data_IF_558397649728
#
_entry.id   IF_558397649728
#
_cell.length_a   1.000
_cell.length_b   1.000
_cell.length_c   1.000
_cell.angle_alpha   90.00
_cell.angle_beta   90.00
_cell.angle_gamma   90.00
#
_symmetry.space_group_name_H-M   'P 1'
#
loop_
_entity.id
_entity.type
_entity.pdbx_description
1 polymer ?
#
# COMPACT_ATOMS: atom_id res chain seq x y z
N UNK A 1 25.73 -0.13 42.64
CA UNK A 1 24.29 0.43 41.90
C UNK A 1 24.04 -0.96 40.53
N UNK A 2 23.31 -1.59 41.08
CA UNK A 2 22.75 -2.51 40.42
C UNK A 2 22.02 -2.29 39.08
N UNK A 3 22.14 -2.67 37.91
CA UNK A 3 21.14 -2.40 36.82
C UNK A 3 19.64 -3.28 36.99
N UNK A 4 19.00 -2.88 36.39
CA UNK A 4 17.16 -3.03 36.64
C UNK A 4 17.10 -4.00 35.37
N UNK A 5 16.88 -5.23 36.19
CA UNK A 5 16.04 -6.43 35.74
C UNK A 5 14.84 -6.10 34.86
N UNK A 6 15.28 -6.27 33.48
CA UNK A 6 13.65 -6.47 32.49
C UNK A 6 13.24 -7.90 32.51
N UNK A 7 11.82 -7.34 33.35
CA UNK A 7 11.03 -8.58 33.62
C UNK A 7 10.39 -8.83 31.91
N UNK A 8 10.42 -10.13 31.73
CA UNK A 8 9.56 -10.59 30.32
C UNK A 8 8.14 -10.65 30.46
N UNK A 9 7.95 -10.32 29.01
CA UNK A 9 6.48 -10.60 28.80
C UNK A 9 6.70 -12.26 27.96
N UNK A 10 5.83 -13.73 28.82
CA UNK A 10 6.04 -14.75 27.81
C UNK A 10 5.66 -14.83 26.47
N UNK A 11 6.19 -15.80 25.95
CA UNK A 11 6.00 -16.42 24.21
C UNK A 11 5.01 -16.51 24.60
N UNK A 12 4.03 -16.35 23.55
CA UNK A 12 2.76 -16.82 23.29
C UNK A 12 3.16 -17.66 22.09
N UNK A 13 3.23 -19.22 22.86
CA UNK A 13 4.27 -20.55 21.56
C UNK A 13 2.36 -20.79 21.18
N UNK A 14 2.17 -20.69 19.91
CA UNK A 14 1.10 -21.62 19.21
C UNK A 14 2.03 -22.80 18.30
N UNK A 15 1.72 -23.84 18.55
CA UNK A 15 2.18 -24.90 17.97
C UNK A 15 1.50 -25.21 16.65
N UNK A 16 2.96 -24.71 15.46
CA UNK A 16 2.67 -25.71 14.46
C UNK A 16 2.18 -24.86 13.09
N UNK A 17 2.94 -23.78 13.00
CA UNK A 17 3.06 -23.79 11.37
C UNK A 17 4.62 -22.55 11.38
N UNK A 18 5.21 -23.00 10.16
CA UNK A 18 6.45 -21.88 9.40
C UNK A 18 5.49 -20.78 9.28
N UNK A 19 5.06 -20.08 10.45
CA UNK A 19 4.28 -18.60 9.91
C UNK A 19 5.56 -17.69 10.14
N UNK A 20 5.97 -16.88 8.77
CA UNK A 20 6.95 -15.94 8.69
C UNK A 20 6.38 -14.59 9.38
N UNK A 21 6.80 -14.00 10.36
CA UNK A 21 6.52 -13.18 10.69
C UNK A 21 5.54 -12.23 9.79
N UNK A 22 4.48 -11.29 10.35
CA UNK A 22 3.83 -10.58 9.47
C UNK A 22 4.59 -9.39 9.02
N UNK A 23 4.56 -8.66 8.03
CA UNK A 23 4.95 -7.41 7.24
C UNK A 23 4.39 -6.31 7.83
N UNK A 24 3.08 -6.77 7.74
CA UNK A 24 2.18 -5.37 8.30
C UNK A 24 1.51 -6.09 9.52
N UNK A 25 1.80 -5.84 10.96
CA UNK A 25 1.03 -6.15 11.98
C UNK A 25 0.31 -5.09 12.64
N UNK A 26 -0.81 -4.82 13.09
CA UNK A 26 -1.51 -3.95 14.24
C UNK A 26 -1.72 -4.31 15.10
N UNK A 27 -1.85 -3.79 16.34
CA UNK A 27 -2.53 -4.53 17.64
C UNK A 27 -3.40 -3.36 18.28
N UNK A 28 -4.83 -3.46 18.71
CA UNK A 28 -5.59 -2.63 18.75
C UNK A 28 -5.48 -1.10 18.28
N UNK A 29 -5.43 -0.88 17.35
CA UNK A 29 -4.73 0.15 16.43
C UNK A 29 -6.59 1.48 16.42
N UNK A 30 -6.03 2.26 17.51
CA UNK A 30 -7.30 3.18 17.01
C UNK A 30 -6.88 4.65 16.30
N UNK A 31 -8.00 5.01 15.78
CA UNK A 31 -7.23 6.18 14.49
C UNK A 31 -8.54 7.33 14.88
N UNK A 32 -8.05 8.43 15.61
CA UNK A 32 -9.62 9.61 15.95
C UNK A 32 -8.86 11.06 15.58
N UNK A 33 -9.93 11.80 14.50
CA UNK A 33 -9.34 12.96 14.36
C UNK A 33 -10.15 14.17 15.19
N UNK A 34 -10.19 15.28 15.56
CA UNK A 34 -10.74 16.10 16.28
C UNK A 34 -10.98 17.56 15.37
N UNK A 35 -12.19 17.32 15.10
CA UNK A 35 -13.14 18.78 14.30
C UNK A 35 -13.65 19.16 14.91
N UNK A 36 -12.83 20.34 14.96
CA UNK A 36 -13.32 21.35 16.29
C UNK A 36 -14.00 21.08 17.93
N UNK A 37 -15.16 20.71 18.04
CA UNK A 37 -15.55 20.18 19.41
C UNK A 37 -15.76 18.76 18.94
N UNK A 38 -15.76 18.41 18.12
CA UNK A 38 -16.57 16.97 17.46
C UNK A 38 -15.22 15.96 17.58
N UNK A 39 -15.16 14.89 18.34
CA UNK A 39 -14.36 13.93 18.06
C UNK A 39 -15.26 12.62 17.08
N UNK A 40 -13.93 12.38 15.79
CA UNK A 40 -14.38 10.95 14.79
C UNK A 40 -13.51 10.01 14.62
N UNK A 41 -13.84 9.09 15.41
CA UNK A 41 -12.86 7.73 15.19
C UNK A 41 -13.34 6.85 14.06
N UNK A 42 -12.49 7.10 13.40
CA UNK A 42 -11.93 6.69 12.18
C UNK A 42 -11.51 4.82 12.30
N UNK A 43 -10.53 4.58 12.99
CA UNK A 43 -10.93 3.49 13.35
C UNK A 43 -10.82 3.03 15.08
N UNK A 44 -11.21 2.24 15.44
CA UNK A 44 -11.56 1.28 16.93
C UNK A 44 -11.16 0.20 16.98
N UNK A 45 -10.25 0.06 17.67
CA UNK A 45 -9.27 -1.05 18.03
C UNK A 45 -9.03 -2.31 16.98
N UNK A 46 -8.75 -1.80 15.89
CA UNK A 46 -8.33 -2.98 15.01
C UNK A 46 -7.04 -3.63 14.98
N UNK A 47 -7.29 -5.14 14.96
CA UNK A 47 -5.77 -6.02 14.55
C UNK A 47 -5.81 -6.73 13.48
N UNK A 48 -4.62 -6.27 12.96
CA UNK A 48 -4.38 -7.09 11.17
C UNK A 48 -2.80 -7.37 11.54
N UNK A 49 -2.82 -8.70 10.91
CA UNK A 49 -1.57 -9.18 10.49
C UNK A 49 -1.58 -9.36 8.66
N UNK A 50 -0.31 -9.13 8.17
CA UNK A 50 -0.44 -9.33 6.97
C UNK A 50 0.63 -9.95 6.49
N UNK A 51 0.78 -11.01 5.80
CA UNK A 51 1.78 -11.75 5.12
C UNK A 51 2.86 -11.40 4.33
N UNK A 52 4.37 -11.65 4.11
CA UNK A 52 4.66 -11.16 2.95
C UNK A 52 4.44 -12.00 1.86
N UNK A 53 4.55 -11.35 0.41
CA UNK A 53 3.85 -11.96 -0.52
C UNK A 53 2.06 -11.77 -0.54
N UNK A 54 1.53 -11.48 0.67
CA UNK A 54 -0.21 -11.38 0.29
C UNK A 54 -0.50 -9.91 -0.47
N UNK A 55 -1.78 -10.33 -0.88
CA UNK A 55 -2.68 -9.58 -1.90
C UNK A 55 -3.46 -9.55 -1.16
N UNK A 56 -3.71 -8.53 -0.19
CA UNK A 56 -5.15 -8.06 0.63
C UNK A 56 -5.99 -6.97 -0.10
N UNK A 57 -7.33 -7.38 -0.29
CA UNK A 57 -7.98 -6.08 -0.53
C UNK A 57 -8.94 -6.22 0.99
N UNK A 58 -8.81 -4.30 1.46
CA UNK A 58 -9.88 -3.91 2.26
C UNK A 58 -10.99 -3.00 1.54
N UNK A 59 -12.21 -3.83 1.78
CA UNK A 59 -13.10 -3.68 1.52
C UNK A 59 -14.48 -2.74 2.94
N UNK A 60 -14.90 -1.78 2.24
CA UNK A 60 -15.72 -0.76 3.12
C UNK A 60 -16.49 -0.03 2.42
N UNK A 61 -17.97 0.77 3.15
CA UNK A 61 -18.37 1.90 2.49
C UNK A 61 -17.33 3.48 2.38
N UNK A 62 -17.94 4.46 1.83
CA UNK A 62 -16.77 5.26 2.24
C UNK A 62 -16.96 5.88 3.20
N UNK A 63 -15.93 6.51 3.62
CA UNK A 63 -15.90 6.75 4.98
C UNK A 63 -15.52 5.71 6.30
N UNK A 64 -15.34 4.50 5.80
CA UNK A 64 -15.09 3.19 6.85
C UNK A 64 -13.81 3.22 7.95
N UNK A 65 -12.71 4.01 7.19
CA UNK A 65 -11.65 4.31 7.60
C UNK A 65 -10.51 3.59 6.67
N UNK A 66 -10.81 2.79 5.56
CA UNK A 66 -9.82 2.20 4.88
C UNK A 66 -8.81 2.88 4.08
N UNK A 67 -8.73 4.43 3.93
CA UNK A 67 -7.54 4.94 3.64
C UNK A 67 -7.01 5.20 4.76
N UNK A 68 -7.84 5.31 5.85
CA UNK A 68 -6.66 6.14 7.18
C UNK A 68 -5.98 4.91 7.42
N UNK A 69 -6.06 3.41 7.35
CA UNK A 69 -5.13 2.50 7.55
C UNK A 69 -4.11 2.56 6.58
N UNK A 70 -4.35 2.96 5.50
CA UNK A 70 -3.13 2.48 4.49
C UNK A 70 -2.74 4.29 4.66
N UNK A 71 -2.73 5.03 5.16
CA UNK A 71 -2.11 6.05 5.76
C UNK A 71 -0.89 6.18 7.20
N UNK A 72 -1.74 5.12 7.74
CA UNK A 72 -1.02 5.07 8.98
C UNK A 72 -0.06 3.80 8.95
N UNK A 73 -0.47 2.75 7.89
CA UNK A 73 1.09 2.10 7.62
C UNK A 73 1.99 2.69 6.23
N UNK A 74 1.73 3.73 5.99
CA UNK A 74 2.11 4.41 5.13
C UNK A 74 3.00 5.21 6.07
N UNK A 75 3.05 5.57 7.51
CA UNK A 75 3.78 6.95 8.17
C UNK A 75 3.04 8.00 7.73
N UNK A 76 2.01 8.40 7.19
CA UNK A 76 1.32 9.30 6.60
C UNK A 76 0.74 9.86 7.91
N UNK A 77 0.53 9.63 8.94
CA UNK A 77 -0.43 9.47 10.10
C UNK A 77 0.11 8.92 11.15
N UNK A 78 -0.20 9.13 12.33
CA UNK A 78 0.48 8.27 13.55
C UNK A 78 -1.00 7.86 14.28
N UNK A 79 -0.89 7.13 14.93
CA UNK A 79 -2.09 6.00 15.53
C UNK A 79 -2.22 6.79 17.05
N UNK A 80 -3.98 7.00 17.05
CA UNK A 80 -4.03 7.86 18.35
C UNK A 80 -3.65 6.58 19.39
N UNK A 81 -4.07 5.78 19.64
CA UNK A 81 -3.79 4.07 20.86
C UNK A 81 -3.43 3.18 19.95
N UNK A 82 -3.09 2.01 20.27
CA UNK A 82 -2.50 0.93 19.72
C UNK A 82 -1.12 0.89 19.31
N UNK A 83 -0.83 -0.48 18.43
CA UNK A 83 0.49 -0.43 18.10
C UNK A 83 0.29 -0.65 16.49
N UNK A 84 1.47 0.00 15.83
CA UNK A 84 1.07 -0.20 14.53
C UNK A 84 3.06 -0.67 13.85
N UNK A 85 3.44 -2.31 13.54
CA UNK A 85 4.39 -2.51 13.05
C UNK A 85 4.30 -3.00 11.66
N UNK A 86 5.30 -2.31 10.49
CA UNK A 86 5.54 -2.13 9.66
C UNK A 86 7.02 -3.18 9.45
N UNK A 87 7.28 -3.87 8.22
CA UNK A 87 8.23 -4.06 8.17
C UNK A 87 9.56 -4.34 9.81
N UNK A 88 8.89 -4.89 10.77
CA UNK A 88 9.63 -4.99 11.89
C UNK A 88 9.97 -3.52 12.54
N UNK A 89 9.38 -2.27 11.85
CA UNK A 89 9.72 -1.01 12.60
C UNK A 89 8.42 -0.16 13.06
N UNK A 90 7.89 1.06 13.66
CA UNK A 90 7.26 1.01 13.62
C UNK A 90 7.28 2.37 13.15
N UNK A 91 6.55 2.85 12.24
CA UNK A 91 7.01 4.51 11.46
C UNK A 91 6.57 5.55 12.25
N UNK A 92 5.24 5.60 13.40
CA UNK A 92 5.32 6.46 14.01
C UNK A 92 5.96 7.11 15.29
N UNK A 93 7.20 6.28 15.42
CA UNK A 93 8.21 6.70 16.43
C UNK A 93 9.43 7.48 15.48
N UNK A 94 9.36 7.37 14.24
CA UNK A 94 10.95 7.51 13.23
C UNK A 94 10.20 9.08 13.42
N UNK A 95 11.50 9.73 13.35
CA UNK A 95 11.48 11.11 12.78
C UNK A 95 11.32 11.67 11.33
N UNK A 96 10.84 12.40 11.32
CA UNK A 96 10.19 12.80 9.58
C UNK A 96 11.61 12.41 8.13
N UNK A 97 12.52 12.90 8.76
CA UNK A 97 13.85 12.30 8.16
C UNK A 97 14.68 10.71 7.40
N UNK A 98 14.08 10.14 8.64
CA UNK A 98 13.75 8.40 8.96
C UNK A 98 12.89 8.06 7.65
N UNK A 99 11.81 8.64 8.25
CA UNK A 99 10.55 8.17 7.82
C UNK A 99 10.15 8.30 6.11
N UNK A 100 10.65 9.45 5.51
CA UNK A 100 10.89 9.95 4.65
C UNK A 100 11.69 8.68 3.77
N UNK A 101 12.83 8.58 4.21
CA UNK A 101 13.76 7.52 3.24
C UNK A 101 13.22 5.94 3.40
N UNK A 102 12.33 5.88 4.86
CA UNK A 102 11.98 4.75 5.22
C UNK A 102 10.76 4.33 3.99
N UNK A 103 9.52 5.41 4.11
CA UNK A 103 8.88 5.49 2.87
C UNK A 103 9.36 4.81 1.56
N UNK A 104 10.52 5.74 1.04
CA UNK A 104 10.61 5.62 -0.23
C UNK A 104 11.50 4.00 -0.71
N UNK A 105 12.10 3.49 0.39
CA UNK A 105 13.12 2.61 0.57
C UNK A 105 11.61 1.19 0.16
N UNK A 106 10.79 0.97 1.09
CA UNK A 106 10.20 0.18 1.21
C UNK A 106 8.27 0.26 0.85
N UNK A 107 7.93 1.35 0.27
CA UNK A 107 6.44 1.41 0.11
C UNK A 107 6.70 2.50 -1.10
N UNK A 108 5.73 1.24 -2.08
CA UNK A 108 5.03 2.27 -3.62
C UNK A 108 3.74 2.58 -3.03
N UNK A 109 3.43 3.56 -3.63
CA UNK A 109 1.80 4.18 -3.49
C UNK A 109 1.14 4.13 -4.51
N UNK A 110 0.05 3.73 -5.13
CA UNK A 110 -0.69 4.23 -5.71
C UNK A 110 -2.22 4.72 -5.99
N UNK A 111 -2.12 5.97 -6.46
CA UNK A 111 -2.98 6.70 -6.29
C UNK A 111 -4.88 6.37 -7.02
N UNK A 112 -5.92 6.95 -6.43
CA UNK A 112 -7.05 6.83 -7.35
C UNK A 112 -7.18 7.63 -8.26
N UNK A 113 -6.45 8.78 -8.21
CA UNK A 113 -5.86 9.82 -9.03
C UNK A 113 -5.03 10.11 -10.06
N UNK A 114 -4.42 8.89 -9.94
CA UNK A 114 -2.75 8.41 -10.56
C UNK A 114 -1.73 9.83 -9.97
N UNK A 115 -1.86 11.35 -9.53
CA UNK A 115 -1.05 12.19 -9.00
C UNK A 115 0.27 12.23 -9.65
N UNK A 116 0.11 12.26 -11.02
CA UNK A 116 1.23 12.26 -11.86
C UNK A 116 1.47 13.85 -11.77
N UNK A 117 3.06 14.44 -12.31
CA UNK A 117 2.91 15.78 -12.27
C UNK A 117 2.86 16.33 -13.63
N UNK A 118 1.33 17.46 -13.94
CA UNK A 118 1.58 17.02 -15.52
C UNK A 118 2.75 17.58 -16.30
N UNK A 119 3.77 18.65 -15.67
CA UNK A 119 5.00 18.86 -16.42
C UNK A 119 5.43 18.08 -16.68
N UNK A 120 5.83 17.09 -16.12
CA UNK A 120 6.55 16.10 -16.40
C UNK A 120 6.55 14.45 -17.22
N UNK A 121 7.50 13.87 -17.87
CA UNK A 121 7.00 13.34 -19.13
C UNK A 121 6.73 11.77 -17.95
N UNK A 122 6.31 10.69 -18.22
CA UNK A 122 6.14 9.66 -17.43
C UNK A 122 7.26 8.87 -17.04
N UNK A 123 8.35 9.22 -18.10
CA UNK A 123 10.07 8.67 -17.48
C UNK A 123 10.17 9.83 -16.43
N UNK A 124 10.10 11.05 -16.61
CA UNK A 124 10.12 11.93 -15.07
C UNK A 124 9.18 11.73 -14.31
N UNK A 125 8.44 11.04 -14.41
CA UNK A 125 7.45 10.82 -13.08
C UNK A 125 7.81 10.16 -12.22
N UNK A 126 8.19 8.73 -13.54
CA UNK A 126 8.66 7.65 -12.83
C UNK A 126 9.95 7.53 -11.92
N UNK A 127 10.82 8.69 -12.41
CA UNK A 127 12.35 8.72 -11.83
C UNK A 127 12.10 9.45 -10.84
N UNK A 128 11.14 10.02 -10.25
CA UNK A 128 10.45 10.94 -8.84
C UNK A 128 11.26 10.32 -7.79
N UNK A 129 11.07 9.03 -7.51
CA UNK A 129 11.17 8.26 -6.15
C UNK A 129 13.02 8.49 -6.53
N UNK A 130 13.31 7.67 -7.16
CA UNK A 130 14.82 7.29 -8.22
C UNK A 130 15.51 9.18 -7.33
N UNK A 131 15.47 10.04 -7.47
CA UNK A 131 16.01 10.88 -7.15
C UNK A 131 16.32 11.46 -5.62
N UNK A 132 15.69 10.35 -4.71
CA UNK A 132 15.70 10.48 -3.23
C UNK A 132 17.32 9.39 -2.79
N UNK A 133 17.37 8.91 -3.99
CA UNK A 133 18.64 7.92 -3.97
C UNK A 133 20.21 8.30 -3.77
N UNK A 134 21.19 7.42 -4.01
CA UNK A 134 22.60 8.20 -4.25
C UNK A 134 22.71 7.43 -5.82
N UNK A 135 21.88 6.85 -6.95
CA UNK A 135 22.04 6.36 -7.67
C UNK A 135 22.10 7.60 -9.08
N UNK A 136 23.17 7.71 -9.85
CA UNK A 136 23.64 8.18 -10.32
C UNK A 136 22.52 8.82 -11.82
N UNK A 137 21.98 9.55 -12.47
CA UNK A 137 21.15 10.12 -13.73
C UNK A 137 21.08 9.06 -15.00
N UNK A 138 22.46 8.24 -15.02
CA UNK A 138 22.00 7.42 -15.66
C UNK A 138 21.56 6.20 -15.51
N UNK A 139 21.23 5.27 -14.53
CA UNK A 139 20.87 4.11 -13.59
C UNK A 139 19.81 4.39 -13.15
N UNK A 140 19.31 5.75 -13.12
CA UNK A 140 18.02 6.40 -12.58
C UNK A 140 17.22 6.05 -13.52
N UNK A 141 17.50 6.96 -15.10
CA UNK A 141 16.89 6.52 -16.01
C UNK A 141 16.69 5.33 -16.79
N UNK A 142 17.34 4.13 -16.41
CA UNK A 142 17.62 2.76 -17.23
C UNK A 142 16.79 1.98 -16.21
N UNK A 143 16.56 2.59 -14.28
CA UNK A 143 15.84 2.16 -13.90
C UNK A 143 14.17 2.52 -14.13
N UNK A 144 14.21 3.40 -14.38
CA UNK A 144 12.46 4.50 -14.54
C UNK A 144 12.05 3.83 -16.14
N UNK A 145 12.85 3.30 -17.05
CA UNK A 145 12.84 2.77 -18.15
C UNK A 145 12.20 1.09 -18.23
N UNK A 146 12.81 0.69 -17.95
CA UNK A 146 12.62 -0.48 -17.15
C UNK A 146 11.35 -0.37 -16.26
N UNK A 147 10.78 0.10 -15.08
CA UNK A 147 9.82 0.17 -15.07
C UNK A 147 8.43 0.07 -15.49
N UNK A 148 8.98 1.49 -16.80
CA UNK A 148 7.93 1.49 -17.53
C UNK A 148 7.26 0.59 -18.60
N UNK A 149 8.66 -0.18 -19.01
CA UNK A 149 8.82 -1.46 -19.85
C UNK A 149 7.96 -2.45 -19.15
N UNK A 150 7.94 -2.80 -17.36
CA UNK A 150 6.94 -3.78 -17.42
C UNK A 150 5.75 -3.76 -17.19
N UNK A 151 5.28 -2.10 -17.35
CA UNK A 151 3.71 -1.83 -17.26
C UNK A 151 3.26 -1.76 -18.79
N UNK A 152 4.13 -2.34 -19.69
CA UNK A 152 4.04 -1.96 -21.21
C UNK A 152 3.70 -0.65 -21.65
N UNK A 153 4.50 0.45 -21.66
CA UNK A 153 4.85 1.36 -21.62
C UNK A 153 6.26 1.88 -22.26
N UNK A 154 6.71 1.04 -22.41
CA UNK A 154 8.18 1.39 -23.12
C UNK A 154 8.38 2.16 -24.67
N UNK A 155 6.82 2.59 -25.53
CA UNK A 155 6.47 3.54 -26.93
C UNK A 155 6.18 4.66 -25.69
N UNK A 156 5.85 5.12 -24.70
CA UNK A 156 5.25 6.11 -24.14
C UNK A 156 6.19 7.02 -23.31
N UNK A 157 7.46 6.94 -22.87
CA UNK A 157 8.77 7.50 -22.16
C UNK A 157 8.20 8.98 -22.32
N UNK A 158 8.66 9.66 -23.33
CA UNK A 158 8.64 11.05 -22.89
C UNK A 158 7.11 11.78 -23.36
N UNK A 159 5.63 11.14 -23.16
CA UNK A 159 4.46 11.48 -23.35
C UNK A 159 4.30 12.17 -21.94
N UNK A 160 3.66 13.44 -21.61
CA UNK A 160 2.98 14.16 -20.98
C UNK A 160 1.71 13.38 -20.45
N UNK A 161 1.49 13.49 -19.29
CA UNK A 161 -0.29 12.89 -18.86
C UNK A 161 -0.98 13.25 -19.50
N UNK A 162 -1.17 14.45 -19.78
CA UNK A 162 -2.73 15.22 -21.47
C UNK A 162 -2.38 13.94 -22.26
N UNK A 163 -1.53 13.14 -22.62
CA UNK A 163 -1.20 12.68 -23.88
C UNK A 163 -1.31 11.11 -23.81
N UNK A 164 -1.79 10.59 -22.19
CA UNK A 164 -1.96 9.50 -21.60
C UNK A 164 -3.31 9.58 -21.63
N UNK A 165 -4.10 8.34 -22.03
CA UNK A 165 -4.96 7.50 -21.45
C UNK A 165 -5.20 7.39 -19.80
N UNK A 166 -5.98 7.62 -19.40
CA UNK A 166 -6.25 7.32 -17.85
C UNK A 166 -5.71 5.69 -16.99
N UNK A 167 -5.92 4.87 -18.25
CA UNK A 167 -5.49 2.93 -18.13
C UNK A 167 -3.76 3.42 -18.15
N UNK A 168 -3.57 4.31 -19.24
CA UNK A 168 -1.97 4.70 -19.21
C UNK A 168 -1.19 5.53 -18.29
N UNK A 169 -2.33 6.36 -17.45
CA UNK A 169 -1.54 6.96 -16.78
C UNK A 169 -1.01 6.03 -15.45
N UNK A 170 -2.54 5.32 -14.99
CA UNK A 170 -2.36 4.76 -13.41
C UNK A 170 -1.08 3.82 -14.00
N UNK A 171 -0.60 2.96 -15.16
CA UNK A 171 0.62 1.69 -15.26
C UNK A 171 1.35 3.22 -15.19
N UNK A 172 1.66 3.97 -15.66
CA UNK A 172 2.28 5.45 -14.81
C UNK A 172 2.77 5.50 -13.58
N UNK A 173 1.47 5.72 -12.60
CA UNK A 173 1.54 5.85 -11.48
C UNK A 173 2.30 4.40 -10.78
N UNK A 174 2.01 3.11 -11.19
CA UNK A 174 2.04 2.04 -10.52
C UNK A 174 3.63 1.93 -11.19
N UNK A 175 4.33 2.28 -12.38
CA UNK A 175 5.83 1.93 -12.71
C UNK A 175 6.32 3.13 -11.69
N UNK A 176 5.67 4.45 -11.15
CA UNK A 176 6.62 5.12 -9.91
C UNK A 176 6.35 4.56 -9.02
N UNK A 177 5.35 4.06 -8.62
CA UNK A 177 6.07 2.92 -7.45
C UNK A 177 5.90 1.89 -7.37
N UNK A 178 6.55 0.90 -8.17
CA UNK A 178 7.82 0.17 -8.86
C UNK A 178 8.82 0.50 -8.29
N UNK A 179 9.42 1.53 -9.17
CA UNK A 179 10.73 1.99 -9.22
C UNK A 179 11.97 1.91 -8.40
N UNK A 180 11.46 1.56 -6.97
CA UNK A 180 12.51 1.67 -5.79
C UNK A 180 12.23 0.27 -5.18
N UNK A 181 11.71 -0.48 -6.55
CA UNK A 181 11.37 -2.23 -5.89
C UNK A 181 11.11 -2.14 -4.23
N UNK A 182 10.10 -1.78 -3.81
CA UNK A 182 9.35 -1.63 -2.38
C UNK A 182 8.74 -2.79 -2.46
N UNK A 183 9.02 -2.90 -0.45
CA UNK A 183 8.64 -4.52 -0.13
C UNK A 183 7.01 -4.56 0.09
N UNK A 184 6.54 -3.24 -0.10
CA UNK A 184 4.94 -3.38 -0.15
C UNK A 184 4.20 -2.13 -0.95
N UNK A 185 3.10 -2.39 -1.58
CA UNK A 185 2.35 -1.75 -2.46
C UNK A 185 1.04 -1.45 -1.71
N UNK A 186 0.68 -0.14 -1.63
CA UNK A 186 -0.05 0.92 -0.95
C UNK A 186 -1.22 1.19 -2.23
N UNK A 187 -2.40 0.57 -2.42
CA UNK A 187 -3.27 0.93 -3.74
C UNK A 187 -4.56 1.06 -3.03
N UNK A 188 -5.00 2.92 -3.20
CA UNK A 188 -6.02 3.39 -3.04
C UNK A 188 -6.94 3.55 -3.93
N UNK A 189 -8.07 3.03 -4.28
CA UNK A 189 -9.07 2.95 -5.29
C UNK A 189 -8.25 2.79 -6.81
N UNK A 190 -7.42 1.94 -7.00
CA UNK A 190 -6.63 1.90 -8.27
C UNK A 190 -7.12 1.98 -9.54
N UNK A 191 -8.50 1.51 -9.35
CA UNK A 191 -9.47 1.54 -10.87
C UNK A 191 -10.84 2.78 -10.53
N UNK A 192 -10.67 3.37 -9.65
CA UNK A 192 -11.74 3.89 -9.20
C UNK A 192 -12.18 5.21 -10.44
N UNK A 193 -10.96 5.50 -10.90
CA UNK A 193 -11.77 6.55 -12.29
C UNK A 193 -11.58 5.71 -13.62
N UNK A 194 -11.29 4.07 -13.85
CA UNK A 194 -10.97 3.59 -15.24
C UNK A 194 -12.17 3.01 -15.65
N UNK A 195 -12.36 2.78 -16.86
CA UNK A 195 -13.09 2.47 -17.98
C UNK A 195 -12.84 1.12 -17.30
N UNK A 196 -13.93 -0.34 -17.35
CA UNK A 196 -13.74 -1.41 -17.60
C UNK A 196 -12.59 -2.13 -17.79
N UNK A 197 -12.32 -2.29 -19.39
CA UNK A 197 -11.53 -2.75 -19.65
C UNK A 197 -9.82 -2.30 -19.21
N UNK A 198 -9.74 -0.51 -18.91
CA UNK A 198 -8.56 -0.29 -18.09
C UNK A 198 -8.33 -0.75 -16.73
N UNK A 199 -9.48 -0.85 -16.29
CA UNK A 199 -9.48 -1.33 -14.68
C UNK A 199 -9.06 -3.07 -14.76
N UNK A 200 -9.86 -3.96 -15.45
CA UNK A 200 -9.16 -5.18 -15.59
C UNK A 200 -7.99 -4.95 -15.94
N UNK A 201 -7.20 -4.45 -16.90
CA UNK A 201 -5.77 -4.83 -17.44
C UNK A 201 -4.80 -4.25 -15.89
N UNK A 202 -5.25 -2.72 -15.29
CA UNK A 202 -4.72 -2.70 -14.02
C UNK A 202 -5.07 -3.52 -13.00
N UNK A 203 -5.70 -4.26 -12.55
CA UNK A 203 -6.01 -5.54 -11.54
C UNK A 203 -5.52 -6.71 -12.07
N UNK A 204 -5.46 -7.28 -13.49
CA UNK A 204 -4.00 -8.26 -14.26
C UNK A 204 -2.48 -7.82 -13.79
N UNK A 205 -2.46 -6.45 -13.57
CA UNK A 205 -0.71 -6.38 -13.32
C UNK A 205 -0.29 -6.17 -12.18
N UNK A 206 -1.63 -5.51 -11.06
CA UNK A 206 -0.87 -5.91 -10.00
C UNK A 206 -1.24 -7.27 -9.33
N UNK A 207 -1.86 -8.31 -9.87
CA UNK A 207 -2.26 -9.50 -9.82
C UNK A 207 -0.79 -10.34 -10.20
N UNK A 208 0.13 -10.05 -11.02
CA UNK A 208 1.40 -10.21 -11.62
C UNK A 208 2.54 -9.95 -10.69
N UNK A 209 2.37 -8.67 -10.07
CA UNK A 209 3.44 -8.02 -9.59
C UNK A 209 3.55 -9.07 -8.22
N UNK A 210 1.89 -9.69 -7.57
CA UNK A 210 2.08 -10.21 -6.54
C UNK A 210 2.45 -11.54 -6.99
N UNK A 211 1.81 -12.48 -7.67
CA UNK A 211 2.45 -13.76 -8.05
C UNK A 211 3.75 -14.16 -9.13
N UNK A 212 4.42 -12.97 -9.31
CA UNK A 212 5.33 -13.23 -10.42
C UNK A 212 6.72 -12.84 -9.75
N UNK A 213 6.37 -11.14 -9.17
CA UNK A 213 7.39 -10.94 -8.04
C UNK A 213 7.43 -10.56 -6.73
N UNK A 214 6.49 -11.57 -6.04
CA UNK A 214 6.29 -11.37 -4.52
C UNK A 214 5.98 -10.31 -4.06
N UNK A 215 5.41 -9.66 -4.42
CA UNK A 215 4.93 -8.00 -3.98
C UNK A 215 4.11 -8.40 -2.84
N UNK A 216 4.06 -7.71 -1.82
CA UNK A 216 3.00 -7.55 -0.89
C UNK A 216 2.05 -6.15 -1.29
N UNK A 217 0.95 -7.00 -1.66
CA UNK A 217 -0.05 -5.66 -1.55
C UNK A 217 -1.34 -5.61 -0.67
N UNK A 218 -1.69 -3.94 -0.28
CA UNK A 218 -2.53 -3.79 0.25
C UNK A 218 -3.73 -2.39 -0.30
N UNK A 219 -4.76 -3.22 -1.17
CA UNK A 219 -5.12 -2.32 -1.57
C UNK A 219 -6.87 -2.32 -1.05
N UNK A 220 -7.35 -0.55 -0.98
CA UNK A 220 -8.17 -0.62 -0.67
C UNK A 220 -9.49 -0.24 -1.91
N UNK A 221 -10.69 -0.73 -1.99
CA UNK A 221 -11.56 -0.22 -2.92
C UNK A 221 -13.21 -0.36 -1.94
N UNK A 222 -14.05 -0.53 -3.01
CA UNK A 222 -15.52 -0.08 -2.78
C UNK A 222 -15.83 -1.19 -3.89
N UNK A 223 -15.51 -1.44 -4.35
CA UNK A 223 -15.81 -2.28 -6.06
C UNK A 223 -15.53 -3.53 -5.77
N UNK A 224 -16.65 -4.44 -5.74
CA UNK A 224 -16.26 -6.18 -5.47
C UNK A 224 -15.72 -6.85 -6.26
N UNK A 225 -15.78 -6.14 -7.65
CA UNK A 225 -14.78 -6.76 -9.07
C UNK A 225 -13.32 -6.65 -8.31
N UNK A 226 -12.81 -5.40 -8.49
CA UNK A 226 -11.61 -4.78 -7.80
C UNK A 226 -11.55 -5.80 -6.82
N UNK A 227 -11.90 -6.48 -5.77
CA UNK A 227 -11.78 -7.28 -4.54
C UNK A 227 -11.68 -8.23 -4.81
N UNK A 228 -11.91 -9.27 -5.71
CA UNK A 228 -12.02 -10.25 -5.90
C UNK A 228 -10.18 -10.01 -6.64
N UNK A 229 -9.65 -9.42 -6.70
CA UNK A 229 -8.75 -9.96 -7.86
C UNK A 229 -7.39 -10.04 -6.18
N UNK A 230 -7.89 -9.99 -4.55
CA UNK A 230 -6.56 -9.97 -4.17
C UNK A 230 -7.14 -11.73 -3.69
N UNK A 231 -6.25 -12.33 -3.18
CA UNK A 231 -5.85 -13.23 -2.23
C UNK A 231 -6.83 -13.34 -0.97
N UNK A 232 -6.90 -12.07 -0.23
CA UNK A 232 -7.58 -12.16 0.90
C UNK A 232 -8.74 -11.07 0.93
N UNK A 233 -9.93 -11.08 1.44
CA UNK A 233 -10.44 -10.03 1.24
C UNK A 233 -10.68 -9.66 2.83
N UNK A 234 -10.69 -8.25 3.57
CA UNK A 234 -11.27 -7.48 4.89
C UNK A 234 -12.41 -6.66 4.88
N UNK A 235 -13.22 -6.78 5.30
CA UNK A 235 -14.02 -5.77 5.33
C UNK A 235 -14.06 -4.77 6.46
N UNK A 236 -14.34 -3.74 6.31
CA UNK A 236 -14.23 -2.41 7.37
C UNK A 236 -15.69 -1.75 7.42
N UNK A 237 -15.91 -1.43 8.19
CA UNK A 237 -16.88 -0.73 8.53
C UNK A 237 -17.04 -0.06 9.78
N UNK A 238 -17.73 1.04 9.91
CA UNK A 238 -17.39 2.20 11.35
C UNK A 238 -16.25 2.16 11.90
N UNK A 239 -15.05 1.62 11.36
CA UNK A 239 -13.37 1.79 11.70
C UNK A 239 -13.75 0.56 12.48
N UNK A 240 -13.97 -1.08 12.66
CA UNK A 240 -13.74 -1.92 12.68
C UNK A 240 -14.27 -2.87 11.53
N UNK A 241 -13.02 -4.02 11.83
CA UNK A 241 -12.97 -5.29 10.78
C UNK A 241 -14.39 -5.98 11.15
N UNK A 242 -15.26 -6.43 10.00
CA UNK A 242 -15.99 -7.46 10.25
C UNK A 242 -15.49 -8.49 10.00
N UNK A 243 -15.74 -9.54 10.93
CA UNK A 243 -15.67 -10.59 10.38
C UNK A 243 -16.06 -11.24 8.81
N UNK A 244 -15.26 -11.58 7.96
CA UNK A 244 -15.27 -12.25 6.76
C UNK A 244 -16.43 -13.61 6.97
N UNK A 245 -17.76 -13.37 6.75
CA UNK A 245 -18.28 -14.92 6.37
C UNK A 245 -17.77 -15.16 5.14
N UNK A 246 -16.70 -16.49 5.26
CA UNK A 246 -15.67 -16.94 4.23
C UNK A 246 -16.47 -16.89 2.74
N UNK A 247 -15.94 -16.16 2.35
CA UNK A 247 -16.43 -16.61 0.72
C UNK A 247 -16.49 -17.78 -0.03
N UNK A 248 -17.22 -18.32 0.00
CA UNK A 248 -17.47 -19.70 -0.79
C UNK A 248 -17.34 -19.49 -2.37
N UNK A 249 -15.91 -19.53 -3.35
CA UNK A 249 -15.80 -18.98 -4.17
C UNK A 249 -17.24 -19.12 -5.46
N UNK A 250 -17.77 -17.81 -6.43
CA UNK A 250 -18.76 -18.33 -7.12
C UNK A 250 -17.78 -18.69 -8.32
N UNK A 251 -18.91 -19.88 -8.57
CA UNK A 251 -18.50 -21.23 -9.35
C UNK A 251 -18.35 -20.09 -11.11
N UNK A 252 -17.78 -20.76 -11.94
CA UNK A 252 -17.69 -19.61 -13.10
C UNK A 252 -18.92 -19.88 -14.23
#
# INVERSE_FOLDING_TARGET
>A
VTPFSRRGCPPFVSEGSNVSEPIVQAIGLTKEFIRGQTKVTALANVDLAVGRGEFVALMGPSGSGKSTLLHLIAGMDAPTEGRLVVLGEEPALMNERSLARWRNHHLGFVFQSFNLIPVLTALENVELPLKLTKLPRARRRENATTALKLVGLDDRLDHFPRQLSGGQEQRVGIARALVTDPDIILADEPTGNLDATSAADVLNLLQRLNKEFGKTILMVTHDPHSAAAAGRLIHLDKGKFIEAASITAVPA
#
